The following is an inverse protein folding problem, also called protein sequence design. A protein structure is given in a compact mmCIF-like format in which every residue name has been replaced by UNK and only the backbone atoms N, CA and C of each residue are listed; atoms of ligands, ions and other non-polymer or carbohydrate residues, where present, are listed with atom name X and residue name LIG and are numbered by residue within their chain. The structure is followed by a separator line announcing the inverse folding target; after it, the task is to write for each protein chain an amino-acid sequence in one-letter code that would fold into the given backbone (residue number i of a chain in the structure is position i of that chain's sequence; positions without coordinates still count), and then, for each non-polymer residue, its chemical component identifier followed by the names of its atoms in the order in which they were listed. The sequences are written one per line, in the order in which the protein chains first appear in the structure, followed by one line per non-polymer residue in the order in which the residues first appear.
data_IF_433691950875
#
_entry.id   IF_433691950875
#
_cell.length_a   1.000
_cell.length_b   1.000
_cell.length_c   1.000
_cell.angle_alpha   90.00
_cell.angle_beta   90.00
_cell.angle_gamma   90.00
#
_symmetry.space_group_name_H-M   'P 1'
#
loop_
_entity.id
_entity.type
_entity.pdbx_description
1 polymer ?
#
# COMPACT_ATOMS: atom_id res chain seq x y z
N UNK A 1 7.46 -1.11 -0.27
CA UNK A 1 7.39 -0.26 0.32
C UNK A 1 6.74 1.32 -0.39
N UNK A 2 5.48 1.53 0.38
CA UNK A 2 5.08 2.93 -0.72
C UNK A 2 4.59 4.01 0.26
N UNK A 3 4.77 5.30 0.11
CA UNK A 3 4.51 6.09 0.80
C UNK A 3 3.49 6.68 -0.39
N UNK A 4 2.41 7.17 0.39
CA UNK A 4 1.29 7.92 -0.11
C UNK A 4 1.05 9.11 0.54
N UNK A 5 0.29 10.05 0.28
CA UNK A 5 -0.67 11.46 0.33
C UNK A 5 -1.98 11.57 -0.32
N UNK A 6 -2.49 11.62 1.34
CA UNK A 6 -4.35 11.84 1.30
C UNK A 6 -4.51 12.89 0.01
N UNK A 7 -6.04 13.15 -0.56
CA UNK A 7 -6.46 14.23 -1.02
C UNK A 7 -6.18 15.68 -0.05
N UNK A 8 -6.20 17.10 -0.34
CA UNK A 8 -6.34 17.99 0.68
C UNK A 8 -7.91 18.19 1.17
N UNK A 9 -7.87 18.31 2.39
CA UNK A 9 -9.67 18.17 3.36
C UNK A 9 -9.53 16.67 3.69
N UNK A 10 -8.74 15.86 3.12
CA UNK A 10 -8.96 14.31 3.57
C UNK A 10 -8.99 14.24 4.88
N UNK A 11 -9.54 13.16 5.82
CA UNK A 11 -9.33 12.77 6.96
C UNK A 11 -8.53 11.23 7.00
N UNK A 12 -7.80 11.18 8.19
CA UNK A 12 -7.44 9.78 8.37
C UNK A 12 -8.23 9.15 8.65
N UNK A 13 -9.38 8.84 9.32
CA UNK A 13 -10.57 8.35 9.29
C UNK A 13 -11.27 7.88 7.82
N UNK A 14 -11.46 9.08 6.90
CA UNK A 14 -12.28 8.83 5.38
C UNK A 14 -11.45 7.70 4.80
N UNK A 15 -9.64 8.31 4.30
CA UNK A 15 -8.80 7.40 4.04
C UNK A 15 -8.37 5.72 4.47
N UNK A 16 -8.76 5.67 5.98
CA UNK A 16 -8.95 4.50 6.26
C UNK A 16 -10.27 3.40 5.75
N UNK A 17 -11.25 4.33 5.73
CA UNK A 17 -12.49 3.76 5.38
C UNK A 17 -12.29 3.51 4.04
N UNK A 18 -11.60 4.05 2.93
CA UNK A 18 -11.28 4.14 1.58
C UNK A 18 -10.34 2.55 1.44
N UNK A 19 -9.42 2.86 2.18
CA UNK A 19 -8.19 1.65 2.60
C UNK A 19 -9.04 0.16 3.10
N UNK A 20 -9.61 0.26 3.11
CA UNK A 20 -10.69 -0.96 3.92
C UNK A 20 -11.58 -1.56 2.94
N UNK A 21 -12.08 -0.57 1.86
CA UNK A 21 -13.45 -0.60 1.43
C UNK A 21 -12.74 -1.13 -0.12
N UNK A 22 -11.82 -0.66 -0.43
CA UNK A 22 -11.00 -0.49 -2.01
C UNK A 22 -9.66 -0.91 -2.10
N UNK A 23 -8.84 -0.44 -1.12
CA UNK A 23 -7.09 -1.35 -1.30
C UNK A 23 -7.26 -2.25 -0.87
N UNK A 24 -7.45 -2.95 0.37
CA UNK A 24 -7.80 -4.21 0.89
C UNK A 24 -7.84 -5.22 0.15
N UNK A 25 -9.18 -5.32 -0.25
CA UNK A 25 -9.68 -6.52 -1.04
C UNK A 25 -8.73 -6.84 -2.26
N UNK A 26 -8.14 -6.28 -3.00
CA UNK A 26 -7.62 -6.24 -4.36
C UNK A 26 -5.79 -6.41 -3.79
N UNK A 27 -5.18 -5.96 -2.69
CA UNK A 27 -4.28 -6.27 -2.08
C UNK A 27 -3.78 -7.91 -1.75
N UNK A 28 -5.70 -8.16 -1.06
CA UNK A 28 -5.36 -9.44 -0.25
C UNK A 28 -5.60 -10.70 -2.01
N UNK A 29 -6.21 -10.26 -2.77
CA UNK A 29 -5.78 -11.07 -4.33
C UNK A 29 -4.91 -11.15 -4.92
N UNK A 30 -3.74 -10.53 -4.63
CA UNK A 30 -2.81 -10.17 -5.58
C UNK A 30 -2.02 -11.57 -5.38
N UNK A 31 -1.53 -12.14 -6.80
CA UNK A 31 -0.83 -13.42 -6.16
C UNK A 31 0.39 -13.41 -5.55
N UNK A 32 0.93 -13.91 -5.07
CA UNK A 32 1.88 -14.33 -3.86
C UNK A 32 1.76 -13.31 -2.66
N UNK A 33 0.82 -12.24 -2.21
CA UNK A 33 0.53 -11.74 -1.24
C UNK A 33 0.56 -12.81 0.03
N UNK A 34 1.57 -12.20 1.12
CA UNK A 34 2.06 -12.94 2.12
C UNK A 34 1.27 -11.95 3.24
N UNK A 35 1.48 -10.81 3.51
CA UNK A 35 1.01 -9.46 4.53
C UNK A 35 1.15 -8.19 3.83
N UNK A 36 0.26 -7.22 4.67
CA UNK A 36 0.52 -6.24 4.98
C UNK A 36 0.25 -5.26 6.04
N UNK A 37 1.08 -4.18 6.39
CA UNK A 37 0.77 -3.23 7.27
C UNK A 37 0.87 -1.89 6.29
N UNK A 38 0.05 -0.98 7.16
CA UNK A 38 -0.82 0.50 6.83
C UNK A 38 -0.21 0.98 8.41
N UNK A 39 0.66 2.44 7.80
CA UNK A 39 0.58 3.27 9.04
C UNK A 39 0.67 4.64 8.51
N UNK A 40 -0.52 5.17 8.86
CA UNK A 40 -0.78 6.90 8.33
C UNK A 40 0.08 7.33 9.70
N UNK A 41 0.23 8.48 9.08
CA UNK A 41 0.85 9.78 9.84
C UNK A 41 0.22 11.67 9.00
N UNK A 42 -0.51 12.31 9.62
CA UNK A 42 -1.47 12.95 9.03
C UNK A 42 -2.09 12.78 8.15
N UNK A 43 -1.70 12.88 6.65
CA UNK A 43 -2.24 13.17 5.49
C UNK A 43 -0.96 12.08 5.00
N UNK A 44 0.00 11.58 5.53
CA UNK A 44 0.93 10.80 4.83
C UNK A 44 0.39 9.30 5.26
N UNK A 45 0.67 8.46 3.84
CA UNK A 45 0.68 6.66 4.44
C UNK A 45 2.07 6.01 4.40
N UNK A 46 2.21 5.23 5.58
CA UNK A 46 3.47 4.53 5.14
C UNK A 46 2.43 2.86 4.99
N UNK A 47 2.73 2.06 3.44
CA UNK A 47 2.47 0.86 3.47
C UNK A 47 3.52 0.16 3.06
N UNK A 48 3.91 -1.06 3.89
CA UNK A 48 4.78 -2.32 3.52
C UNK A 48 3.55 -3.48 3.07
N UNK A 49 3.50 -3.84 1.94
CA UNK A 49 3.21 -5.17 1.39
C UNK A 49 4.16 -6.04 0.89
N UNK A 50 3.99 -7.62 1.30
CA UNK A 50 4.88 -8.45 1.29
C UNK A 50 4.44 -9.52 -0.15
N UNK A 51 5.69 -10.00 -0.45
CA UNK A 51 4.72 -11.35 -1.32
C UNK A 51 6.16 -12.25 -1.44
N UNK A 52 5.70 -13.38 -2.08
CA UNK A 52 6.61 -14.97 -1.65
C UNK A 52 8.11 -14.50 -2.77
N UNK A 53 7.81 -13.51 -3.82
CA UNK A 53 8.87 -13.17 -4.86
C UNK A 53 9.09 -12.16 -4.98
N UNK A 54 10.12 -11.50 -5.63
CA UNK A 54 10.53 -10.33 -5.96
C UNK A 54 9.71 -9.85 -7.42
N UNK A 55 9.63 -10.82 -8.37
CA UNK A 55 8.81 -10.76 -9.43
C UNK A 55 6.99 -9.86 -9.17
N UNK A 56 6.72 -10.98 -7.84
CA UNK A 56 5.60 -10.46 -7.54
C UNK A 56 5.29 -9.35 -6.90
N UNK A 57 6.27 -8.89 -6.58
CA UNK A 57 6.55 -7.65 -5.60
C UNK A 57 6.69 -6.35 -6.33
N UNK A 58 6.93 -6.77 -7.47
CA UNK A 58 7.53 -5.81 -8.71
C UNK A 58 6.42 -5.96 -9.70
N UNK A 59 5.76 -6.78 -10.00
CA UNK A 59 4.44 -6.45 -10.72
C UNK A 59 3.49 -5.75 -9.67
N UNK A 60 2.87 -5.66 -8.68
CA UNK A 60 2.11 -5.31 -7.55
C UNK A 60 2.89 -3.77 -7.50
N UNK A 61 3.46 -3.56 -7.55
CA UNK A 61 4.40 -2.13 -7.56
C UNK A 61 4.41 -1.19 -8.71
N UNK A 62 4.47 -2.14 -10.06
CA UNK A 62 4.27 -1.27 -11.40
C UNK A 62 2.61 -1.37 -11.71
N UNK A 63 2.16 -2.08 -11.16
CA UNK A 63 0.54 -2.00 -11.90
C UNK A 63 -0.42 -1.36 -10.34
N UNK A 64 -0.18 -0.70 -9.60
CA UNK A 64 -0.31 0.03 -8.56
C UNK A 64 -1.76 0.53 -8.51
N UNK A 65 -2.97 0.36 -8.32
CA UNK A 65 -3.94 1.71 -8.31
C UNK A 65 -4.21 2.36 -7.10
N UNK A 66 -4.05 3.33 -6.96
CA UNK A 66 -4.41 4.29 -6.29
C UNK A 66 -5.77 4.60 -6.21
N UNK A 67 -6.51 4.60 -4.88
CA UNK A 67 -7.78 5.59 -4.74
C UNK A 67 -7.81 7.09 -5.61
N UNK A 68 -8.86 7.30 -5.81
CA UNK A 68 -9.14 8.91 -6.66
C UNK A 68 -8.52 10.21 -5.68
N UNK A 69 -7.51 10.52 -6.33
CA UNK A 69 -7.42 11.70 -5.46
C UNK A 69 -5.71 11.28 -4.43
N UNK A 70 -5.64 9.98 -4.36
CA UNK A 70 -4.49 9.74 -2.83
C UNK A 70 -3.46 9.99 -4.02
N UNK A 71 -2.37 10.53 -3.93
CA UNK A 71 -0.68 11.09 -4.73
C UNK A 71 0.09 9.87 -4.39
N UNK A 72 1.00 9.27 -4.99
CA UNK A 72 1.86 8.45 -4.57
C UNK A 72 3.27 9.81 -4.63
N UNK A 73 3.97 9.71 -2.98
CA UNK A 73 5.03 10.20 -3.03
C UNK A 73 6.56 9.19 -3.18
N UNK A 74 6.16 7.93 -2.99
CA UNK A 74 7.37 6.90 -3.39
C UNK A 74 6.93 5.75 -3.14
N UNK A 75 7.60 4.76 -3.98
CA UNK A 75 7.44 3.34 -3.93
C UNK A 75 8.48 2.88 -4.34
N UNK A 76 9.19 1.80 -3.34
CA UNK A 76 10.39 0.79 -3.90
C UNK A 76 10.37 -0.39 -3.15
N UNK A 77 11.04 -1.56 -4.48
CA UNK A 77 10.79 -3.37 -3.86
C UNK A 77 12.01 -3.49 -3.21
N UNK A 78 12.21 -4.49 -2.10
CA UNK A 78 13.14 -4.77 -1.36
C UNK A 78 12.43 -6.28 -0.78
N UNK A 79 14.18 -7.04 -0.60
CA UNK A 79 13.84 -7.92 -0.33
C UNK A 79 13.95 -8.20 1.45
N UNK A 80 12.84 -9.00 2.12
CA UNK A 80 12.58 -8.98 3.45
C UNK A 80 13.59 -9.75 4.18
N UNK A 81 14.67 -9.21 5.03
CA UNK A 81 15.43 -10.14 5.42
C UNK A 81 15.22 -11.30 6.66
N UNK A 82 14.18 -10.64 7.34
CA UNK A 82 13.78 -11.40 8.37
C UNK A 82 12.34 -10.54 9.00
N UNK A 83 11.19 -11.37 9.48
CA UNK A 83 9.82 -11.16 9.81
C UNK A 83 9.86 -12.02 11.38
N UNK A 84 8.72 -11.36 12.20
CA UNK A 84 8.58 -11.97 13.64
C UNK A 84 7.22 -12.25 13.98
#
# INVERSE_FOLDING_TARGET
MTTVELPEGETIERGREDLEANVLPMIKQAPGFVSAVFAPSGREGLSMVVFETREQAQAASDNMKLPPGVRMVKSDVREVAATA
#
